data_IF_942606623106
#
_entry.id   IF_942606623106
#
_cell.length_a   1.000
_cell.length_b   1.000
_cell.length_c   1.000
_cell.angle_alpha   90.00
_cell.angle_beta   90.00
_cell.angle_gamma   90.00
#
_symmetry.space_group_name_H-M   'P 1'
#
loop_
_entity.id
_entity.type
_entity.pdbx_description
1 polymer ?
#
# COMPACT_ATOMS: atom_id res chain seq x y z
N UNK A 1 -0.71 -0.30 -3.26
CA UNK A 1 0.33 0.67 -3.64
C UNK A 1 1.62 0.85 -2.84
N UNK A 2 2.90 0.79 -2.97
CA UNK A 2 4.26 0.67 -2.15
C UNK A 2 4.69 2.14 -2.55
N UNK A 3 5.73 2.51 -1.89
CA UNK A 3 6.75 3.66 -1.72
C UNK A 3 6.51 5.30 -1.76
N UNK A 4 7.25 5.62 -2.04
CA UNK A 4 7.07 7.18 -1.81
C UNK A 4 6.04 8.08 -2.78
N UNK A 5 5.61 7.61 -3.78
CA UNK A 5 4.69 8.11 -4.79
C UNK A 5 3.01 7.47 -4.79
N UNK A 6 3.12 6.47 -3.37
CA UNK A 6 2.10 5.21 -3.30
C UNK A 6 0.67 5.58 -3.01
N UNK A 7 0.55 7.02 -2.76
CA UNK A 7 -0.30 8.31 -2.14
C UNK A 7 -1.18 8.59 -3.46
N UNK A 8 -0.47 9.58 -4.27
CA UNK A 8 -1.05 9.99 -5.71
C UNK A 8 -1.13 8.36 -6.35
N UNK A 9 -0.28 7.45 -6.43
CA UNK A 9 -0.59 6.43 -7.10
C UNK A 9 -1.94 5.82 -7.15
N UNK A 10 -2.50 5.72 -5.33
CA UNK A 10 -3.65 5.30 -4.95
C UNK A 10 -4.73 6.27 -5.41
N UNK A 11 -4.45 6.93 -5.31
CA UNK A 11 -5.30 8.34 -5.70
C UNK A 11 -5.71 8.00 -7.41
N UNK A 12 -4.96 8.27 -8.06
CA UNK A 12 -5.60 7.76 -9.41
C UNK A 12 -6.10 6.74 -10.00
N UNK A 13 -5.62 5.52 -9.45
CA UNK A 13 -6.32 4.05 -9.72
C UNK A 13 -7.39 4.06 -8.68
N UNK A 14 -7.92 4.40 -8.06
CA UNK A 14 -9.26 4.89 -7.65
C UNK A 14 -10.72 4.49 -8.59
N UNK A 15 -10.53 5.04 -9.66
CA UNK A 15 -11.78 5.25 -10.76
C UNK A 15 -11.58 3.91 -11.45
N UNK A 16 -10.23 3.21 -11.52
CA UNK A 16 -10.39 2.00 -12.28
C UNK A 16 -10.25 0.43 -11.57
N UNK A 17 -10.36 0.79 -9.81
CA UNK A 17 -10.68 -0.33 -8.72
C UNK A 17 -12.03 -0.73 -8.99
N UNK A 18 -12.55 -2.24 -8.76
CA UNK A 18 -13.95 -2.51 -8.48
C UNK A 18 -14.21 -2.34 -6.90
N UNK A 19 -15.71 -2.05 -7.10
CA UNK A 19 -16.39 -1.47 -5.57
C UNK A 19 -16.02 -2.80 -5.19
N UNK A 20 -15.73 -2.36 -3.42
CA UNK A 20 -14.71 -3.58 -2.84
C UNK A 20 -13.68 -4.10 -2.38
N UNK A 21 -12.72 -4.21 -3.71
CA UNK A 21 -11.60 -4.28 -4.07
C UNK A 21 -10.96 -4.02 -2.89
N UNK A 22 -10.27 -4.96 -1.77
CA UNK A 22 -9.21 -5.02 -0.79
C UNK A 22 -8.11 -4.03 -1.49
N UNK A 23 -7.83 -3.09 -0.86
CA UNK A 23 -6.63 -2.02 -0.99
C UNK A 23 -5.53 -1.93 0.46
N UNK A 24 -4.24 -2.06 0.21
CA UNK A 24 -3.30 -1.89 0.82
C UNK A 24 -2.47 -0.92 0.22
N UNK A 25 -2.15 0.01 1.12
CA UNK A 25 -1.23 1.21 0.97
C UNK A 25 -0.09 1.15 1.68
N UNK A 26 1.28 1.20 1.38
CA UNK A 26 2.45 1.27 1.96
C UNK A 26 2.84 2.50 1.86
N UNK A 27 3.42 2.95 2.51
CA UNK A 27 4.39 4.42 2.45
C UNK A 27 5.59 4.79 3.20
N UNK A 28 6.14 5.56 2.98
CA UNK A 28 7.47 6.36 4.17
C UNK A 28 7.08 7.29 5.51
N UNK A 29 7.21 6.91 6.56
CA UNK A 29 6.48 7.94 7.49
C UNK A 29 6.41 9.15 7.37
N UNK A 30 6.87 10.09 6.57
CA UNK A 30 7.33 10.64 6.27
C UNK A 30 6.52 11.88 4.71
N UNK A 31 5.54 10.51 4.38
CA UNK A 31 4.25 11.09 3.06
C UNK A 31 3.45 10.88 3.46
N UNK A 32 2.74 11.40 2.71
CA UNK A 32 1.10 12.28 3.08
C UNK A 32 0.21 10.92 3.24
N UNK A 33 -0.55 10.61 3.99
CA UNK A 33 -1.98 9.68 4.03
C UNK A 33 -2.87 9.62 2.79
N UNK A 34 -3.70 8.81 2.74
CA UNK A 34 -4.75 8.60 2.08
C UNK A 34 -5.87 9.06 2.91
N UNK A 35 -7.03 10.51 2.93
CA UNK A 35 -7.68 10.10 3.24
C UNK A 35 -9.30 9.43 2.28
N UNK A 36 -8.87 8.22 2.63
CA UNK A 36 -10.24 7.47 1.78
C UNK A 36 -9.76 5.81 3.03
N UNK A 37 -10.90 5.67 3.47
CA UNK A 37 -11.39 4.41 4.73
C UNK A 37 -11.42 3.11 3.56
N UNK A 38 -11.23 3.37 2.45
CA UNK A 38 -11.28 1.55 1.37
C UNK A 38 -9.75 1.58 1.52
N UNK A 39 -8.85 1.62 1.89
CA UNK A 39 -7.39 1.78 2.32
C UNK A 39 -7.20 1.10 3.33
N UNK A 40 -6.77 -0.11 3.44
CA UNK A 40 -5.77 -0.28 4.54
C UNK A 40 -4.53 0.52 3.97
N UNK A 41 -4.03 1.10 5.29
CA UNK A 41 -2.49 2.01 5.63
C UNK A 41 -1.73 1.53 7.00
N UNK A 42 -0.67 1.55 6.33
CA UNK A 42 0.60 1.04 6.74
C UNK A 42 2.09 2.14 6.50
N UNK A 43 2.80 2.18 7.42
CA UNK A 43 4.10 2.90 7.21
C UNK A 43 5.24 2.34 7.55
N UNK A 44 6.18 2.56 7.02
CA UNK A 44 7.63 2.45 7.46
C UNK A 44 9.11 3.22 7.08
N UNK A 45 9.97 2.71 7.95
CA UNK A 45 11.08 3.86 7.48
C UNK A 45 11.79 3.95 6.13
N UNK A 46 12.19 4.83 5.85
CA UNK A 46 12.70 5.52 4.40
C UNK A 46 14.71 6.48 4.67
N UNK A 47 15.39 6.21 4.31
CA UNK A 47 15.97 5.42 3.74
C UNK A 47 16.22 4.13 4.19
N UNK A 48 16.28 4.09 5.66
CA UNK A 48 16.86 2.62 6.22
C UNK A 48 15.46 1.80 6.52
N UNK A 49 14.92 0.59 6.86
CA UNK A 49 13.91 0.38 7.12
C UNK A 49 13.86 0.08 8.23
N UNK A 50 12.68 0.17 9.34
CA UNK A 50 12.58 -0.02 10.69
C UNK A 50 12.06 -1.34 11.48
N UNK A 51 11.01 -1.12 12.39
CA UNK A 51 10.24 -2.62 12.37
C UNK A 51 9.16 -1.84 12.14
N UNK A 52 8.47 -1.14 11.59
CA UNK A 52 7.00 -1.09 10.72
C UNK A 52 7.53 -1.12 9.69
N UNK A 53 8.68 -1.09 8.87
CA UNK A 53 8.72 -1.33 7.58
C UNK A 53 8.34 -3.42 7.19
N UNK A 54 9.33 -4.00 8.70
CA UNK A 54 9.02 -5.46 8.84
C UNK A 54 7.48 -5.71 9.51
N UNK A 55 7.00 -5.23 9.70
CA UNK A 55 5.43 -5.08 10.39
C UNK A 55 4.61 -5.15 9.33
N UNK A 56 5.07 -3.63 8.04
CA UNK A 56 3.81 -3.64 6.95
C UNK A 56 3.94 -4.71 5.98
N UNK A 57 5.40 -5.26 5.75
CA UNK A 57 5.64 -6.58 5.06
C UNK A 57 4.85 -7.99 5.58
N UNK A 58 5.07 -7.98 6.65
CA UNK A 58 4.52 -8.94 6.68
C UNK A 58 3.04 -8.92 6.90
N UNK A 59 2.31 -7.79 7.38
CA UNK A 59 0.62 -7.53 6.74
C UNK A 59 0.75 -7.80 5.03
N UNK A 60 1.51 -7.05 4.36
CA UNK A 60 1.28 -7.62 2.70
C UNK A 60 1.10 -9.10 2.84
N UNK A 61 2.04 -9.86 3.35
CA UNK A 61 2.24 -11.43 2.75
C UNK A 61 0.90 -11.94 3.48
N UNK A 62 0.30 -11.46 4.18
CA UNK A 62 -1.67 -11.59 5.28
C UNK A 62 -1.98 -11.14 4.55
N UNK A 63 -2.30 -9.89 3.51
CA UNK A 63 -3.12 -9.44 2.93
C UNK A 63 -3.44 -10.25 1.29
N UNK A 64 -1.75 -10.38 1.03
CA UNK A 64 -2.11 -11.40 -0.44
C UNK A 64 -2.90 -13.09 0.10
N UNK A 65 -2.76 -13.68 1.11
CA UNK A 65 -3.16 -14.33 1.63
C UNK A 65 -4.61 -14.62 1.67
N UNK A 66 -5.41 -12.95 1.87
CA UNK A 66 -6.78 -13.24 2.41
C UNK A 66 -7.34 -13.13 0.87
N UNK A 67 -6.73 -13.11 -0.41
CA UNK A 67 -7.62 -12.77 -1.49
C UNK A 67 -6.79 -13.87 -2.28
N UNK A 68 -8.90 -14.06 -2.97
CA UNK A 68 -8.53 -15.29 -3.92
C UNK A 68 -7.65 -15.09 -4.99
N UNK A 69 -7.28 -16.08 -6.04
CA UNK A 69 -6.70 -16.17 -6.99
C UNK A 69 -7.22 -15.45 -8.20
N UNK A 70 -7.02 -14.37 -8.31
CA UNK A 70 -7.11 -12.95 -9.37
C UNK A 70 -6.13 -12.05 -9.64
N UNK A 71 -6.30 -11.49 -10.68
CA UNK A 71 -5.23 -10.26 -11.06
C UNK A 71 -5.16 -9.48 -9.98
N UNK A 72 -3.77 -9.15 -9.43
CA UNK A 72 -3.33 -8.18 -8.66
C UNK A 72 -2.77 -6.98 -9.37
N UNK A 73 -3.80 -5.61 -8.89
CA UNK A 73 -2.67 -4.36 -9.17
C UNK A 73 -1.41 -3.99 -8.48
N UNK A 74 -0.40 -4.05 -8.75
CA UNK A 74 0.67 -3.28 -8.18
C UNK A 74 1.38 -1.99 -8.54
N UNK A 75 0.89 -0.98 -7.45
CA UNK A 75 1.72 0.46 -7.49
C UNK A 75 2.95 0.68 -7.62
N UNK A 76 3.88 0.83 -7.92
CA UNK A 76 5.17 0.48 -7.15
C UNK A 76 6.16 1.82 -7.36
N UNK A 77 6.47 2.67 -6.42
CA UNK A 77 7.57 3.83 -6.82
C UNK A 77 8.57 3.77 -5.44
N UNK A 78 9.91 4.50 -6.09
CA UNK A 78 11.09 4.68 -4.98
C UNK A 78 10.89 4.56 -3.96
N UNK A 79 11.85 4.11 -3.10
CA UNK A 79 11.85 4.41 -1.48
C UNK A 79 10.26 3.19 -0.59
N UNK A 80 10.26 2.07 -1.53
CA UNK A 80 9.63 0.67 -0.90
C UNK A 80 10.53 -0.14 0.03
#
# INVERSE_FOLDING_TARGET
AIGKAATPLARGAREALETGALRLLIRPHNTPGLLDPGWEQRTGGHPLPDRQSVAAGVRLARWLAEIPPRPLLALISGGA
#
